data_IF_897127106388
#
_entry.id   IF_897127106388
#
_cell.length_a   1.000
_cell.length_b   1.000
_cell.length_c   1.000
_cell.angle_alpha   90.00
_cell.angle_beta   90.00
_cell.angle_gamma   90.00
#
_symmetry.space_group_name_H-M   'P 1'
#
loop_
_entity.id
_entity.type
_entity.pdbx_description
1 polymer ?
#
# COMPACT_ATOMS: atom_id res chain seq x y z
N UNK A 1 -33.56 32.58 62.60
CA UNK A 1 -34.54 32.17 62.35
C UNK A 1 -34.42 32.17 60.40
N UNK A 2 -34.03 33.39 60.15
CA UNK A 2 -34.21 33.86 58.60
C UNK A 2 -32.75 33.87 57.99
N UNK A 3 -31.81 33.89 58.59
CA UNK A 3 -30.29 33.64 58.13
C UNK A 3 -30.21 32.39 57.75
N UNK A 4 -30.26 31.11 58.96
CA UNK A 4 -30.16 30.04 58.65
C UNK A 4 -30.72 29.37 57.60
N UNK A 5 -32.04 29.84 57.00
CA UNK A 5 -33.09 29.89 56.06
C UNK A 5 -31.95 30.07 54.61
N UNK A 6 -31.64 31.80 54.64
CA UNK A 6 -30.50 31.64 53.67
C UNK A 6 -29.54 30.95 53.65
N UNK A 7 -28.90 30.48 54.60
CA UNK A 7 -27.35 29.75 54.48
C UNK A 7 -28.25 27.89 53.98
N UNK A 8 -29.37 27.40 54.10
CA UNK A 8 -29.43 26.55 53.36
C UNK A 8 -30.18 26.92 52.48
N UNK A 9 -30.72 27.62 51.98
CA UNK A 9 -31.01 27.55 50.37
C UNK A 9 -29.71 28.09 49.44
N UNK A 10 -28.72 28.74 50.09
CA UNK A 10 -27.53 28.83 49.26
C UNK A 10 -26.14 27.04 49.73
N UNK A 11 -26.39 26.98 50.69
CA UNK A 11 -25.81 25.23 49.97
C UNK A 11 -26.25 24.38 49.02
N UNK A 12 -27.75 24.69 49.20
CA UNK A 12 -28.78 23.65 48.23
C UNK A 12 -28.77 23.85 46.98
N UNK A 13 -28.21 25.51 46.57
CA UNK A 13 -27.85 26.26 45.27
C UNK A 13 -26.66 25.78 45.07
N UNK A 14 -25.37 25.45 45.66
CA UNK A 14 -24.44 25.15 45.58
C UNK A 14 -24.34 23.69 45.26
N UNK A 15 -25.03 22.87 46.05
CA UNK A 15 -24.91 21.24 45.70
C UNK A 15 -25.72 21.42 44.65
N UNK A 16 -26.64 21.66 43.80
CA UNK A 16 -27.28 21.83 42.92
C UNK A 16 -26.08 21.91 41.51
N UNK A 17 -25.62 23.00 42.06
CA UNK A 17 -24.58 23.65 40.46
C UNK A 17 -23.61 22.54 40.72
N UNK A 18 -22.98 22.17 41.81
CA UNK A 18 -21.94 20.72 41.63
C UNK A 18 -22.44 19.78 41.05
N UNK A 19 -23.63 19.53 41.02
CA UNK A 19 -24.07 17.96 40.52
C UNK A 19 -24.35 18.83 39.02
N UNK A 20 -24.71 19.70 38.40
CA UNK A 20 -24.74 20.18 37.28
C UNK A 20 -23.39 19.85 36.12
N UNK A 21 -22.44 20.40 37.59
CA UNK A 21 -20.92 20.68 37.04
C UNK A 21 -20.05 19.13 36.59
N UNK A 22 -20.69 18.15 37.71
CA UNK A 22 -20.00 16.77 37.45
C UNK A 22 -21.17 15.76 36.68
N UNK A 23 -22.42 16.04 36.11
CA UNK A 23 -23.06 16.03 35.16
C UNK A 23 -22.48 16.39 34.02
N UNK A 24 -22.47 17.13 33.64
CA UNK A 24 -21.85 17.95 32.27
C UNK A 24 -20.53 17.38 32.32
N UNK A 25 -19.69 17.10 33.08
CA UNK A 25 -18.35 16.88 32.65
C UNK A 25 -18.48 15.41 32.45
N UNK A 26 -19.19 14.22 33.42
CA UNK A 26 -19.50 12.95 32.85
C UNK A 26 -19.81 13.02 31.49
N UNK A 27 -20.69 13.39 31.20
CA UNK A 27 -21.27 13.97 29.53
C UNK A 27 -20.34 14.00 28.41
N UNK A 28 -19.17 15.04 29.19
CA UNK A 28 -18.13 15.38 28.15
C UNK A 28 -17.16 14.05 27.89
N UNK A 29 -17.00 13.88 29.16
CA UNK A 29 -16.24 12.51 28.87
C UNK A 29 -16.42 10.72 27.82
N UNK A 30 -17.56 10.82 28.28
CA UNK A 30 -18.22 9.97 27.23
C UNK A 30 -18.35 10.41 26.13
N UNK A 31 -18.54 11.76 25.83
CA UNK A 31 -18.48 12.46 24.38
C UNK A 31 -17.34 11.99 23.36
N UNK A 32 -16.39 12.19 24.73
CA UNK A 32 -14.90 12.10 24.06
C UNK A 32 -14.72 11.07 24.06
N UNK A 33 -14.61 9.55 24.99
CA UNK A 33 -14.52 8.50 24.48
C UNK A 33 -14.82 7.79 23.49
N UNK A 34 -16.29 8.04 22.92
CA UNK A 34 -17.04 8.03 21.80
C UNK A 34 -16.37 8.55 20.49
N UNK A 35 -16.19 9.54 20.56
CA UNK A 35 -15.42 10.51 19.43
C UNK A 35 -14.10 10.06 18.99
N UNK A 36 -13.15 9.34 20.54
CA UNK A 36 -11.96 8.81 20.17
C UNK A 36 -12.26 6.96 19.59
N UNK A 37 -13.31 6.54 20.31
CA UNK A 37 -13.04 5.59 19.55
C UNK A 37 -13.47 5.29 18.63
N UNK A 38 -14.87 6.15 17.88
CA UNK A 38 -14.58 6.58 16.55
C UNK A 38 -13.75 6.18 15.43
N UNK A 39 -12.72 7.80 16.12
CA UNK A 39 -11.75 7.87 14.96
C UNK A 39 -10.52 6.85 15.28
N UNK A 40 -10.46 6.01 15.84
CA UNK A 40 -9.54 4.99 16.07
C UNK A 40 -9.89 3.77 15.31
N UNK A 41 -11.28 3.54 15.27
CA UNK A 41 -11.63 2.30 14.66
C UNK A 41 -11.88 3.30 12.79
N UNK A 42 -11.82 4.26 12.66
CA UNK A 42 -12.12 4.48 11.21
C UNK A 42 -10.88 5.03 10.53
N UNK A 43 -9.35 5.19 11.67
CA UNK A 43 -8.11 4.65 11.07
C UNK A 43 -7.64 3.65 11.02
N UNK A 44 -7.58 2.78 11.89
CA UNK A 44 -7.85 1.14 12.14
C UNK A 44 -8.32 0.53 10.84
N UNK A 45 -9.39 0.90 10.36
CA UNK A 45 -10.36 0.40 8.93
C UNK A 45 -9.13 0.70 7.36
N UNK A 46 -8.69 2.03 7.91
CA UNK A 46 -7.93 2.10 6.62
C UNK A 46 -6.78 1.31 6.53
N UNK A 47 -5.88 1.19 7.53
CA UNK A 47 -5.23 -0.37 7.70
C UNK A 47 -5.07 -1.65 7.04
N UNK A 48 -6.69 -1.65 7.04
CA UNK A 48 -7.22 -3.34 6.52
C UNK A 48 -7.42 -3.05 5.07
N UNK A 49 -7.34 -1.71 4.48
CA UNK A 49 -7.57 -1.57 2.61
C UNK A 49 -6.55 -2.37 2.20
N UNK A 50 -6.77 -3.47 1.18
CA UNK A 50 -5.96 -4.22 0.41
C UNK A 50 -4.97 -3.68 -0.52
N UNK A 51 -3.38 -3.83 -0.04
CA UNK A 51 -2.74 -3.37 -0.95
C UNK A 51 -2.61 -4.61 -2.52
N UNK A 52 -3.07 -3.56 -3.52
CA UNK A 52 -3.06 -4.62 -4.81
C UNK A 52 -2.08 -3.69 -5.23
N UNK A 53 -1.50 -4.69 -6.22
CA UNK A 53 -0.18 -4.40 -7.51
C UNK A 53 -0.89 -4.42 -8.82
N UNK A 54 -1.19 -3.76 -9.46
CA UNK A 54 -1.68 -4.23 -11.03
C UNK A 54 -0.58 -3.84 -11.67
N UNK A 55 -0.34 -4.92 -13.10
CA UNK A 55 -0.13 -4.76 -14.04
C UNK A 55 -0.29 -4.28 -15.19
N UNK A 56 -0.66 -3.13 -15.70
CA UNK A 56 -0.98 -3.11 -17.19
C UNK A 56 -0.93 -3.68 -18.47
N UNK A 57 0.45 -3.95 -18.24
CA UNK A 57 0.69 -4.51 -19.44
C UNK A 57 1.38 -6.00 -19.20
N UNK A 58 -0.11 -7.20 -19.10
CA UNK A 58 1.11 -8.63 -18.47
C UNK A 58 1.51 -9.06 -19.84
N UNK A 59 1.37 -8.60 -20.97
CA UNK A 59 2.28 -9.06 -22.33
C UNK A 59 3.16 -8.55 -22.73
N UNK A 60 4.22 -8.40 -22.84
CA UNK A 60 5.10 -7.48 -23.87
C UNK A 60 5.64 -7.88 -24.91
N UNK A 61 5.83 -8.15 -25.94
CA UNK A 61 7.03 -8.63 -26.84
C UNK A 61 7.77 -7.56 -27.06
N UNK A 62 9.18 -8.34 -27.27
CA UNK A 62 10.49 -7.45 -26.75
C UNK A 62 11.54 -7.92 -28.38
N UNK A 63 11.95 -6.86 -28.56
CA UNK A 63 12.52 -7.37 -29.60
C UNK A 63 14.04 -6.97 -29.28
N UNK A 64 14.96 -8.08 -29.20
CA UNK A 64 16.31 -8.30 -28.95
C UNK A 64 17.25 -7.49 -29.66
N UNK A 65 16.87 -6.84 -30.97
CA UNK A 65 17.87 -5.76 -31.66
C UNK A 65 17.32 -4.60 -31.57
N UNK A 66 16.24 -4.78 -30.64
CA UNK A 66 16.17 -3.02 -29.93
C UNK A 66 17.62 -2.55 -28.66
N UNK A 67 17.43 -0.79 -29.63
CA UNK A 67 18.68 -0.33 -28.65
C UNK A 67 18.43 -0.02 -27.00
N UNK A 68 16.54 0.16 -27.03
CA UNK A 68 15.83 0.08 -25.42
C UNK A 68 15.85 -1.17 -25.04
N UNK A 69 15.54 -1.05 -23.62
CA UNK A 69 15.49 -2.02 -22.66
C UNK A 69 14.05 -2.19 -22.99
N UNK A 70 13.51 -3.30 -22.89
CA UNK A 70 11.68 -3.47 -22.17
C UNK A 70 11.82 -2.57 -20.97
N UNK A 71 10.67 -1.97 -20.84
CA UNK A 71 9.73 -1.77 -20.05
C UNK A 71 8.75 -2.06 -19.23
N UNK A 72 8.72 -2.60 -17.99
CA UNK A 72 7.38 -2.78 -17.74
C UNK A 72 6.55 -2.64 -16.63
N UNK A 73 5.71 -1.45 -16.20
CA UNK A 73 5.10 -0.64 -15.07
C UNK A 73 4.29 -1.84 -14.00
N UNK A 74 4.75 -1.58 -12.92
CA UNK A 74 3.97 -2.01 -11.64
C UNK A 74 3.51 -1.65 -11.08
N UNK A 75 2.50 -1.21 -10.54
CA UNK A 75 1.35 0.19 -10.13
C UNK A 75 0.96 -0.68 -9.03
N UNK A 76 1.05 -0.03 -7.82
CA UNK A 76 1.01 -0.37 -6.38
C UNK A 76 -1.07 0.60 -6.47
N UNK A 77 -1.54 -0.26 -5.65
CA UNK A 77 -2.60 0.31 -5.60
C UNK A 77 -3.39 0.15 -3.94
N UNK A 78 -4.03 1.26 -3.37
CA UNK A 78 -4.28 1.22 -1.59
C UNK A 78 -3.29 1.71 -1.09
N UNK A 79 -2.54 2.63 -1.30
CA UNK A 79 -1.24 3.50 -0.95
C UNK A 79 -1.77 4.71 -1.27
N UNK A 80 -1.77 5.06 0.43
CA UNK A 80 -2.91 6.08 0.83
C UNK A 80 -1.66 7.73 0.98
N UNK A 81 -0.77 7.70 1.47
CA UNK A 81 0.33 8.36 1.66
C UNK A 81 1.94 8.29 0.72
N UNK A 82 1.80 9.51 0.95
CA UNK A 82 3.60 9.89 0.02
C UNK A 82 4.68 8.85 0.68
N UNK A 83 4.62 9.12 1.94
CA UNK A 83 5.43 8.14 2.84
C UNK A 83 5.40 6.89 2.71
N UNK A 84 3.97 6.21 2.57
CA UNK A 84 4.04 4.60 2.23
C UNK A 84 4.97 4.76 0.80
N UNK A 85 4.11 5.93 -0.42
CA UNK A 85 5.23 5.19 -1.30
C UNK A 85 6.80 5.33 -1.29
N UNK A 86 7.11 5.74 -0.54
CA UNK A 86 8.83 5.89 -0.60
C UNK A 86 9.19 4.00 0.26
N UNK A 87 8.17 3.95 1.16
CA UNK A 87 8.81 2.45 2.05
C UNK A 87 7.96 1.26 1.21
N UNK A 88 7.48 1.49 -0.06
CA UNK A 88 6.59 0.20 -0.79
C UNK A 88 7.97 -0.74 -1.53
N UNK A 89 8.38 -1.74 -0.84
CA UNK A 89 8.96 -2.67 -1.06
C UNK A 89 8.37 -4.04 -2.63
N UNK A 90 9.40 -4.16 -3.80
CA UNK A 90 8.40 -4.55 -5.29
C UNK A 90 8.95 -5.71 -5.04
N UNK A 91 8.96 -6.80 -5.42
CA UNK A 91 9.43 -7.78 -5.96
C UNK A 91 8.94 -8.77 -7.05
N UNK A 92 9.88 -9.05 -7.84
CA UNK A 92 9.79 -9.94 -9.14
C UNK A 92 10.86 -11.23 -8.64
N UNK A 93 9.68 -12.16 -9.44
CA UNK A 93 10.90 -13.46 -9.55
C UNK A 93 9.98 -14.25 -10.82
N UNK A 94 10.83 -15.20 -11.13
CA UNK A 94 10.46 -16.18 -12.37
C UNK A 94 9.38 -17.11 -11.68
N UNK A 95 8.46 -17.28 -12.48
CA UNK A 95 7.15 -17.97 -12.44
C UNK A 95 8.09 -19.14 -12.30
N UNK A 96 7.31 -20.01 -10.88
CA UNK A 96 7.73 -21.64 -11.21
C UNK A 96 7.54 -22.34 -12.50
N UNK A 97 6.41 -22.09 -13.15
CA UNK A 97 5.73 -22.61 -14.42
C UNK A 97 6.73 -22.55 -15.60
N UNK A 98 7.70 -21.51 -15.74
CA UNK A 98 8.40 -21.15 -16.38
C UNK A 98 9.52 -21.80 -17.11
N UNK A 99 9.16 -22.09 -18.00
CA UNK A 99 10.33 -23.35 -18.41
C UNK A 99 11.51 -22.63 -18.98
N UNK A 100 11.72 -21.22 -19.22
CA UNK A 100 12.83 -20.79 -19.27
C UNK A 100 13.04 -19.43 -18.44
N UNK A 101 14.48 -19.86 -18.25
CA UNK A 101 14.73 -18.62 -17.04
C UNK A 101 15.88 -17.92 -17.86
N UNK A 102 15.78 -16.64 -17.97
CA UNK A 102 16.79 -15.05 -18.06
C UNK A 102 18.32 -15.59 -17.66
N UNK A 103 19.19 -15.75 -18.77
CA UNK A 103 20.81 -15.68 -18.28
C UNK A 103 21.13 -14.18 -17.40
N UNK A 104 21.30 -14.19 -16.56
CA UNK A 104 22.13 -13.44 -15.72
C UNK A 104 20.83 -12.73 -14.50
N UNK A 105 19.85 -14.05 -14.19
CA UNK A 105 18.75 -13.58 -13.24
C UNK A 105 19.25 -13.81 -11.73
N UNK A 106 19.12 -12.51 -10.64
CA UNK A 106 19.47 -12.50 -9.83
C UNK A 106 19.08 -13.83 -8.84
N UNK A 107 20.04 -14.50 -8.32
CA UNK A 107 19.38 -15.80 -6.80
C UNK A 107 18.74 -15.21 -5.84
N UNK A 108 17.46 -15.50 -5.29
CA UNK A 108 16.39 -15.04 -4.52
C UNK A 108 15.43 -13.50 -5.34
N UNK A 109 15.65 -13.84 -6.76
CA UNK A 109 14.89 -12.63 -7.37
C UNK A 109 15.29 -11.48 -7.50
N UNK A 110 14.38 -10.30 -8.24
CA UNK A 110 14.70 -9.19 -8.44
C UNK A 110 13.94 -7.72 -7.47
N UNK A 111 14.96 -7.28 -6.42
CA UNK A 111 13.95 -6.35 -5.60
C UNK A 111 14.55 -4.99 -6.28
N UNK A 112 14.58 -3.92 -5.56
CA UNK A 112 15.11 -2.56 -5.80
C UNK A 112 16.44 -2.30 -5.80
N UNK A 113 17.11 -3.18 -4.49
CA UNK A 113 18.39 -2.73 -4.26
C UNK A 113 19.05 -4.26 -5.03
N UNK A 114 18.55 -5.22 -4.79
CA UNK A 114 19.01 -6.83 -5.74
C UNK A 114 19.37 -6.40 -7.33
N UNK A 115 19.84 -5.43 -7.93
CA UNK A 115 19.48 -4.86 -9.27
C UNK A 115 20.88 -6.06 -10.31
N UNK A 116 20.79 -6.05 -11.33
CA UNK A 116 21.87 -6.83 -12.10
C UNK A 116 21.86 -6.25 -13.80
N UNK A 117 23.16 -6.20 -13.80
CA UNK A 117 23.47 -5.35 -15.37
C UNK A 117 22.19 -5.38 -16.48
N UNK A 118 21.93 -6.06 -16.47
CA UNK A 118 20.49 -6.66 -17.74
C UNK A 118 18.84 -6.63 -16.72
N UNK A 119 18.95 -7.05 -15.65
CA UNK A 119 17.41 -6.53 -15.05
C UNK A 119 17.96 -5.76 -13.93
N UNK A 120 16.99 -4.40 -13.91
CA UNK A 120 16.91 -3.65 -12.63
C UNK A 120 15.34 -3.16 -12.55
N UNK A 121 14.84 -3.21 -11.37
CA UNK A 121 14.09 -2.24 -11.04
C UNK A 121 14.45 -1.03 -10.10
N UNK A 122 13.46 0.12 -11.36
CA UNK A 122 13.58 1.25 -10.49
C UNK A 122 12.03 2.06 -9.91
N UNK A 123 12.42 2.91 -9.54
CA UNK A 123 11.02 4.08 -8.96
C UNK A 123 10.80 4.98 -9.44
N UNK A 124 9.66 4.97 -10.05
CA UNK A 124 8.99 6.18 -10.72
C UNK A 124 7.48 6.42 -10.68
N UNK A 125 7.98 8.13 -9.73
CA UNK A 125 6.61 8.08 -9.27
C UNK A 125 5.40 7.25 -8.15
N UNK A 126 5.80 6.28 -8.05
CA UNK A 126 5.52 5.79 -6.39
C UNK A 126 4.97 4.54 -7.17
N UNK A 127 5.35 4.25 -8.61
CA UNK A 127 5.26 2.84 -9.22
C UNK A 127 6.76 2.17 -8.92
N UNK A 128 7.08 0.90 -9.36
CA UNK A 128 7.81 0.26 -10.11
C UNK A 128 8.07 0.06 -11.33
N UNK A 129 9.31 0.44 -12.10
CA UNK A 129 9.22 0.00 -13.80
C UNK A 129 10.32 -1.04 -13.73
N UNK A 130 10.12 -2.62 -14.46
CA UNK A 130 10.92 -3.33 -14.15
C UNK A 130 11.15 -3.14 -15.62
N UNK A 131 13.12 -2.98 -15.57
CA UNK A 131 13.81 -2.88 -16.95
C UNK A 131 14.84 -3.95 -17.23
N UNK A 132 14.71 -4.57 -18.66
CA UNK A 132 14.90 -5.89 -19.18
C UNK A 132 15.32 -5.80 -20.36
N UNK A 133 17.05 -6.33 -20.12
CA UNK A 133 17.82 -6.22 -21.58
C UNK A 133 17.71 -8.14 -21.60
N UNK A 134 16.87 -9.00 -22.40
CA UNK A 134 17.40 -10.13 -22.75
C UNK A 134 18.48 -10.43 -23.73
N UNK A 135 19.09 -11.31 -23.51
CA UNK A 135 19.81 -11.99 -24.47
C UNK A 135 19.76 -13.31 -25.21
N UNK A 136 18.58 -14.12 -24.44
CA UNK A 136 17.93 -15.01 -25.42
C UNK A 136 16.75 -15.18 -25.89
N UNK A 137 16.69 -15.49 -26.85
CA UNK A 137 14.80 -15.59 -27.25
C UNK A 137 14.50 -16.43 -26.57
N UNK A 138 13.14 -16.56 -25.77
CA UNK A 138 12.08 -16.89 -25.15
C UNK A 138 10.90 -16.61 -25.04
N UNK A 139 9.86 -17.33 -24.08
CA UNK A 139 8.83 -16.90 -23.35
C UNK A 139 9.08 -17.09 -21.97
N UNK A 140 9.32 -15.82 -21.41
CA UNK A 140 10.15 -15.96 -19.85
C UNK A 140 8.51 -15.51 -19.11
N UNK A 141 8.08 -16.13 -18.19
CA UNK A 141 7.32 -16.34 -17.08
C UNK A 141 7.66 -15.69 -15.73
N UNK A 142 6.80 -14.14 -15.00
CA UNK A 142 7.05 -13.57 -14.46
C UNK A 142 6.09 -13.40 -12.97
N UNK A 143 6.72 -13.28 -11.69
CA UNK A 143 5.60 -13.32 -10.49
C UNK A 143 6.62 -12.05 -9.59
N UNK A 144 5.31 -11.33 -9.90
CA UNK A 144 5.57 -9.98 -8.74
C UNK A 144 4.35 -9.55 -8.20
N UNK A 145 4.62 -9.49 -6.56
CA UNK A 145 4.34 -8.70 -5.26
C UNK A 145 4.92 -7.96 -4.73
N UNK A 146 3.70 -7.07 -4.09
CA UNK A 146 4.73 -5.54 -3.34
C UNK A 146 4.36 -6.25 -1.99
N UNK A 147 5.25 -5.71 -1.15
CA UNK A 147 5.00 -5.68 0.48
C UNK A 147 5.23 -3.76 1.08
N UNK A 148 4.52 -3.72 1.55
CA UNK A 148 4.14 -2.40 2.72
C UNK A 148 4.36 -2.31 4.24
N UNK A 149 5.19 -2.08 5.26
CA UNK A 149 5.24 -1.82 6.55
C UNK A 149 4.08 0.06 6.32
N UNK A 150 3.47 0.03 7.09
CA UNK A 150 2.40 1.10 7.53
C UNK A 150 2.87 1.85 8.39
N UNK A 151 3.61 3.10 8.43
CA UNK A 151 3.83 3.85 9.28
C UNK A 151 2.32 4.43 10.11
N UNK A 152 2.73 4.52 11.22
CA UNK A 152 1.42 5.12 12.47
C UNK A 152 1.51 6.92 12.77
N UNK A 153 0.22 7.21 12.09
CA UNK A 153 0.69 8.77 11.97
C UNK A 153 1.37 9.40 13.65
N UNK A 154 1.98 10.51 13.18
CA UNK A 154 3.50 10.92 13.84
C UNK A 154 2.83 12.24 15.00
N UNK A 155 1.03 12.81 14.69
CA UNK A 155 0.28 13.50 15.08
C UNK A 155 -0.64 12.89 16.39
N UNK A 156 -0.41 11.71 16.27
CA UNK A 156 -1.00 10.49 17.70
C UNK A 156 -0.54 11.13 18.77
N UNK A 157 -1.06 11.27 20.25
CA UNK A 157 -0.07 11.18 21.25
C UNK A 157 -0.23 9.53 21.97
N UNK A 158 0.79 9.33 22.90
CA UNK A 158 1.73 7.67 22.67
C UNK A 158 0.46 6.90 23.05
N UNK A 159 -0.48 7.42 24.16
CA UNK A 159 -1.91 6.63 24.42
C UNK A 159 -3.03 6.14 23.87
N UNK A 160 -3.14 7.15 22.43
CA UNK A 160 -3.68 6.75 21.63
C UNK A 160 -3.07 5.84 20.32
N UNK A 161 -1.83 6.07 19.94
CA UNK A 161 -0.84 5.10 19.42
C UNK A 161 -0.86 3.60 19.71
N UNK A 162 -0.75 3.27 20.94
CA UNK A 162 -0.73 1.99 21.51
C UNK A 162 -2.08 1.88 21.39
N UNK A 163 -3.20 2.11 21.44
CA UNK A 163 -4.69 1.82 21.38
C UNK A 163 -4.61 1.04 19.78
N UNK A 164 -4.22 2.53 18.55
CA UNK A 164 -4.23 2.08 17.45
C UNK A 164 -3.53 0.63 16.85
N UNK A 165 -1.99 0.69 17.65
CA UNK A 165 -1.37 -0.20 17.64
C UNK A 165 -1.72 -1.54 17.85
N UNK A 166 -2.92 -1.85 18.87
CA UNK A 166 -3.38 -2.62 19.26
C UNK A 166 -4.32 -3.55 18.33
N UNK A 167 -5.59 -2.38 17.61
CA UNK A 167 -6.19 -2.24 16.62
C UNK A 167 -5.82 -3.05 15.56
N UNK A 168 -4.55 -2.40 14.87
CA UNK A 168 -4.02 -2.45 13.60
C UNK A 168 -3.48 -3.72 13.71
N UNK A 169 -2.79 -4.15 14.69
CA UNK A 169 -2.31 -5.35 14.86
C UNK A 169 -1.58 -6.11 13.29
N UNK A 170 -2.05 -7.29 12.64
CA UNK A 170 -1.65 -7.89 11.77
C UNK A 170 -1.59 -6.90 10.40
N UNK A 171 -2.19 -5.95 10.26
CA UNK A 171 -2.49 -5.21 9.18
C UNK A 171 -1.87 -4.22 8.89
N UNK A 172 -0.42 -4.14 9.69
CA UNK A 172 0.36 -3.12 9.94
C UNK A 172 1.61 -3.49 8.80
N UNK A 173 1.76 -5.05 8.39
CA UNK A 173 2.18 -4.66 7.10
C UNK A 173 1.13 -5.58 6.45
N UNK A 174 1.21 -5.25 4.89
CA UNK A 174 0.05 -5.01 3.95
C UNK A 174 0.76 -6.07 3.10
N UNK A 175 0.80 -6.84 2.51
CA UNK A 175 1.26 -7.78 1.24
C UNK A 175 -0.08 -8.18 -0.04
N UNK A 176 0.50 -7.38 -1.01
CA UNK A 176 -0.54 -7.49 -2.01
C UNK A 176 -0.29 -9.35 -2.96
N UNK A 177 -1.29 -9.40 -3.64
CA UNK A 177 -2.19 -10.38 -4.38
C UNK A 177 -0.43 -11.16 -5.70
N UNK A 178 0.64 -12.12 -5.91
CA UNK A 178 1.13 -12.21 -6.77
C UNK A 178 0.16 -11.91 -8.22
N UNK A 179 0.87 -11.20 -9.20
CA UNK A 179 0.44 -10.70 -10.31
C UNK A 179 1.84 -11.40 -11.05
N UNK A 180 1.02 -11.87 -12.15
CA UNK A 180 2.00 -12.63 -13.33
C UNK A 180 1.65 -12.00 -14.81
N UNK A 181 2.69 -11.90 -15.22
CA UNK A 181 3.16 -11.03 -16.39
C UNK A 181 4.20 -11.63 -17.37
N UNK A 182 3.98 -11.74 -18.62
CA UNK A 182 5.09 -12.61 -19.69
C UNK A 182 5.95 -11.80 -20.43
N UNK A 183 6.68 -12.27 -21.20
CA UNK A 183 7.62 -11.34 -21.63
C UNK A 183 8.08 -12.24 -22.98
N UNK A 184 7.77 -12.39 -23.99
CA UNK A 184 7.97 -12.60 -25.08
C UNK A 184 9.66 -11.82 -25.97
N UNK A 185 10.77 -12.68 -25.59
CA UNK A 185 11.80 -11.70 -26.35
C UNK A 185 12.13 -12.38 -27.97
N UNK A 186 12.28 -12.19 -28.91
CA UNK A 186 12.58 -12.41 -30.28
C UNK A 186 13.22 -11.98 -31.20
N UNK A 187 14.11 -12.32 -32.19
CA UNK A 187 15.24 -11.13 -33.04
C UNK A 187 14.15 -10.50 -34.12
N UNK A 188 12.79 -11.17 -34.40
CA UNK A 188 11.89 -10.41 -35.57
C UNK A 188 11.27 -9.40 -34.87
N UNK A 189 11.50 -8.42 -35.33
CA UNK A 189 10.71 -7.27 -35.25
C UNK A 189 9.75 -7.51 -35.62
N UNK A 190 8.59 -8.32 -35.33
CA UNK A 190 7.31 -8.02 -35.71
C UNK A 190 6.12 -6.95 -35.77
N UNK A 191 6.62 -6.17 -36.78
CA UNK A 191 5.02 -4.79 -36.85
C UNK A 191 4.16 -6.49 -37.20
N UNK A 192 3.07 -5.75 -36.66
CA UNK A 192 1.62 -6.83 -36.87
C UNK A 192 1.22 -5.88 -38.04
N UNK A 193 1.77 -6.53 -39.05
CA UNK A 193 0.59 -6.30 -40.33
C UNK A 193 -0.97 -6.34 -39.73
N UNK A 194 -1.44 -4.99 -39.75
CA UNK A 194 -2.88 -5.25 -39.96
C UNK A 194 -3.14 -5.49 -41.17
N UNK A 195 -4.05 -6.68 -41.59
CA UNK A 195 -4.47 -7.14 -43.06
C UNK A 195 -5.29 -6.14 -43.07
N UNK A 196 -5.80 -4.89 -43.79
CA UNK A 196 -6.69 -4.61 -44.06
C UNK A 196 -7.89 -5.52 -44.91
N UNK A 197 -8.28 -5.89 -44.30
CA UNK A 197 -9.63 -6.69 -45.00
C UNK A 197 -10.68 -5.64 -45.67
N UNK A 198 -10.44 -5.72 -47.06
CA UNK A 198 -11.08 -4.76 -47.94
C UNK A 198 -12.45 -5.92 -48.08
N UNK A 199 -13.90 -5.91 -47.60
CA UNK A 199 -14.60 -5.98 -48.04
C UNK A 199 -15.04 -5.34 -49.36
N UNK A 200 -15.09 -6.28 -50.54
CA UNK A 200 -15.85 -6.11 -51.63
C UNK A 200 -17.02 -6.34 -51.88
#
# INVERSE_FOLDING_TARGET
>A
MQKNMIYFVMYLVLIVELLIVITERDELDEKESLIRDKMLSTLAESYKQPLVLTIPQRTSDYNLKSKEPLKVVLTPVGVVSASEKKNLEFFINIDKKSRNKPIGWPKGGLTLINSTKNFKLIRENGNAVFIANFKKEGRYKFTAYCKLEHEFPDYLPPYLLDSLKVRVGVFKVAKSNTEKFSVRASTIGGVKKKRAEISF
#
